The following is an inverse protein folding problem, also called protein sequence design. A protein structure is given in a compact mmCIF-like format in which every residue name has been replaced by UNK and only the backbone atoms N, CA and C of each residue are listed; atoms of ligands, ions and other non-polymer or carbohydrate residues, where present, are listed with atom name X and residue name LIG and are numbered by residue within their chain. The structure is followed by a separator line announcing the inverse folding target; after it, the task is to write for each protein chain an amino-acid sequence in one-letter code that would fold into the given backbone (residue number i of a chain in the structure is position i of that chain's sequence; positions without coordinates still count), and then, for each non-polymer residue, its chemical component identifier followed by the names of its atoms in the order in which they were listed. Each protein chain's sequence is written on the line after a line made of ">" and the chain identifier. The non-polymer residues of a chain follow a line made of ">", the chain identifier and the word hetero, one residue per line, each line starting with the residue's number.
data_IF_514343666917
#
_entry.id   IF_514343666917
#
_cell.length_a   1.000
_cell.length_b   1.000
_cell.length_c   1.000
_cell.angle_alpha   90.00
_cell.angle_beta   90.00
_cell.angle_gamma   90.00
#
_symmetry.space_group_name_H-M   'P 1'
#
loop_
_entity.id
_entity.type
_entity.pdbx_description
1 polymer ?
#
# COMPACT_ATOMS: atom_id res chain seq x y z
N UNK A 1 -47.99 -40.58 34.42
CA UNK A 1 -48.42 -39.00 34.19
C UNK A 1 -46.77 -38.63 34.02
N UNK A 2 -46.60 -38.11 32.80
CA UNK A 2 -45.28 -37.43 32.75
C UNK A 2 -44.09 -38.27 32.97
N UNK A 3 -43.12 -37.91 31.62
CA UNK A 3 -42.88 -37.45 30.87
C UNK A 3 -41.63 -37.87 29.76
N UNK A 4 -41.20 -37.51 28.96
CA UNK A 4 -40.05 -38.20 27.89
C UNK A 4 -38.72 -37.11 28.57
N UNK A 5 -37.60 -37.24 28.65
CA UNK A 5 -36.53 -36.75 28.61
C UNK A 5 -35.35 -37.47 27.62
N UNK A 6 -35.38 -37.08 25.96
CA UNK A 6 -34.44 -37.25 25.21
C UNK A 6 -33.29 -36.59 25.47
N UNK A 7 -32.50 -37.36 25.79
CA UNK A 7 -30.63 -37.42 25.49
C UNK A 7 -30.65 -37.26 24.56
N UNK A 8 -30.59 -35.27 24.15
CA UNK A 8 -29.58 -34.51 23.19
C UNK A 8 -28.15 -34.79 23.32
N UNK A 9 -27.50 -36.31 22.74
CA UNK A 9 -26.31 -35.81 22.09
C UNK A 9 -25.76 -34.67 21.38
N UNK A 10 -25.44 -33.74 21.62
CA UNK A 10 -24.83 -32.31 20.91
C UNK A 10 -23.57 -32.70 20.80
N UNK A 11 -22.79 -34.09 20.03
CA UNK A 11 -21.28 -33.94 19.94
C UNK A 11 -21.10 -33.16 18.96
N UNK A 12 -20.55 -31.76 19.13
CA UNK A 12 -19.77 -31.08 17.99
C UNK A 12 -18.66 -32.17 17.37
N UNK A 13 -19.08 -32.99 16.19
CA UNK A 13 -17.61 -33.02 15.26
C UNK A 13 -17.56 -31.53 14.66
N UNK A 14 -16.67 -31.06 15.52
CA UNK A 14 -16.14 -29.95 14.61
C UNK A 14 -14.64 -31.10 13.42
N UNK A 15 -15.72 -30.58 11.89
CA UNK A 15 -14.77 -31.45 10.43
C UNK A 15 -13.32 -31.50 10.95
N UNK A 16 -12.44 -32.70 11.18
CA UNK A 16 -11.60 -33.17 10.59
C UNK A 16 -10.66 -32.50 9.76
N UNK A 17 -11.23 -32.23 8.49
CA UNK A 17 -11.01 -31.96 6.92
C UNK A 17 -10.61 -29.95 7.17
N UNK A 18 -11.43 -29.62 8.32
CA UNK A 18 -11.40 -28.43 8.54
C UNK A 18 -10.26 -27.88 9.34
N UNK A 19 -9.74 -28.76 10.17
CA UNK A 19 -8.38 -28.86 10.56
C UNK A 19 -7.37 -29.10 9.71
N UNK A 20 -7.04 -30.30 8.94
CA UNK A 20 -6.20 -30.17 8.24
C UNK A 20 -6.23 -29.51 7.47
N UNK A 21 -6.85 -28.46 6.87
CA UNK A 21 -6.99 -27.62 6.02
C UNK A 21 -6.65 -26.46 6.57
N UNK A 22 -6.96 -25.75 7.78
CA UNK A 22 -5.92 -24.69 8.73
C UNK A 22 -4.70 -25.38 9.10
N UNK A 23 -4.30 -25.98 9.28
CA UNK A 23 -3.08 -26.74 9.46
C UNK A 23 -1.93 -26.69 7.95
N UNK A 24 -2.66 -26.79 6.79
CA UNK A 24 -2.04 -26.64 5.51
C UNK A 24 -1.64 -25.27 5.39
N UNK A 25 -2.70 -24.43 5.66
CA UNK A 25 -2.57 -23.09 5.60
C UNK A 25 -1.84 -22.50 6.31
N UNK A 26 -1.51 -22.96 7.46
CA UNK A 26 -0.63 -22.64 8.80
C UNK A 26 0.37 -22.65 8.12
N UNK A 27 0.64 -23.89 7.70
CA UNK A 27 2.07 -24.18 6.50
C UNK A 27 2.70 -23.90 5.90
N UNK A 28 1.66 -23.12 4.82
CA UNK A 28 1.87 -22.02 3.70
C UNK A 28 2.12 -20.87 3.66
N UNK A 29 1.99 -20.27 5.25
CA UNK A 29 1.70 -19.04 5.56
C UNK A 29 2.98 -19.25 6.01
N UNK A 30 3.32 -20.25 6.65
CA UNK A 30 4.71 -20.08 7.43
C UNK A 30 6.00 -19.75 6.29
N UNK A 31 5.67 -20.68 5.07
CA UNK A 31 6.59 -20.60 3.73
C UNK A 31 6.66 -19.11 3.38
N UNK A 32 5.68 -18.35 3.27
CA UNK A 32 5.22 -17.25 2.72
C UNK A 32 6.01 -16.21 3.04
N UNK A 33 6.99 -15.65 2.66
CA UNK A 33 7.72 -14.34 3.20
C UNK A 33 6.35 -13.08 3.35
N UNK A 34 6.79 -11.90 4.34
CA UNK A 34 5.88 -10.83 3.96
C UNK A 34 6.69 -9.89 3.34
N UNK A 35 6.01 -9.06 2.77
CA UNK A 35 6.38 -8.56 1.40
C UNK A 35 5.93 -7.15 1.26
N UNK A 36 6.90 -6.30 1.67
CA UNK A 36 6.51 -4.72 1.86
C UNK A 36 6.33 -3.38 0.55
N UNK A 37 5.51 -3.12 -0.33
CA UNK A 37 6.55 -2.01 -1.37
C UNK A 37 6.19 -0.41 -0.49
N UNK A 38 6.87 -0.25 -0.16
CA UNK A 38 6.70 1.09 0.14
C UNK A 38 6.21 1.78 -1.26
N UNK A 39 5.29 2.96 -1.29
CA UNK A 39 4.49 3.71 -2.31
C UNK A 39 4.78 5.14 -2.01
N UNK A 40 5.32 5.69 -2.23
CA UNK A 40 5.33 7.16 -2.42
C UNK A 40 4.70 8.31 -3.30
N UNK A 41 4.03 8.70 -3.05
CA UNK A 41 3.54 9.85 -4.29
C UNK A 41 4.53 11.37 -4.13
N UNK A 42 4.71 12.14 -5.19
CA UNK A 42 5.56 13.48 -5.53
C UNK A 42 4.89 14.11 -6.39
N UNK A 43 4.74 15.00 -6.25
CA UNK A 43 4.27 16.46 -7.58
C UNK A 43 4.85 17.61 -6.30
N UNK A 44 5.82 17.78 -7.50
CA UNK A 44 6.47 19.70 -6.91
C UNK A 44 7.45 19.39 -5.38
N UNK A 45 7.56 18.45 -5.00
CA UNK A 45 8.83 18.15 -3.78
C UNK A 45 9.78 18.94 -3.74
N UNK A 46 10.04 19.82 -3.01
CA UNK A 46 11.35 20.65 -2.89
C UNK A 46 12.86 19.28 -2.47
N UNK A 47 13.67 19.75 -2.49
CA UNK A 47 14.90 18.76 -1.99
C UNK A 47 14.72 18.27 -1.02
N UNK A 48 14.89 19.22 0.25
CA UNK A 48 14.56 18.69 1.11
C UNK A 48 14.14 17.72 2.06
N UNK A 49 11.89 17.55 1.48
CA UNK A 49 11.27 16.81 0.88
C UNK A 49 12.13 15.40 0.50
N UNK A 50 12.72 15.64 -0.88
CA UNK A 50 12.76 14.64 -1.29
C UNK A 50 14.15 13.80 -0.53
N UNK A 51 15.00 14.53 0.00
CA UNK A 51 15.96 13.84 0.94
C UNK A 51 15.65 13.19 2.33
N UNK A 52 14.44 13.64 2.96
CA UNK A 52 13.64 12.65 4.07
C UNK A 52 13.29 11.94 3.39
N UNK A 53 12.58 12.18 2.89
CA UNK A 53 11.99 10.46 2.37
C UNK A 53 12.66 9.63 1.97
N UNK A 54 13.53 9.42 1.05
CA UNK A 54 14.78 8.81 0.73
C UNK A 54 15.76 8.51 1.90
N UNK A 55 15.70 8.88 2.82
CA UNK A 55 16.76 8.72 3.84
C UNK A 55 15.43 7.90 4.87
N UNK A 56 14.34 7.82 4.95
CA UNK A 56 13.56 6.76 5.33
C UNK A 56 13.99 5.46 4.69
N UNK A 57 13.82 5.49 3.07
CA UNK A 57 13.98 4.29 2.37
C UNK A 57 15.38 3.65 2.50
N UNK A 58 16.59 4.34 2.69
CA UNK A 58 17.55 3.73 3.07
C UNK A 58 18.17 3.25 4.21
N UNK A 59 16.75 3.38 5.04
CA UNK A 59 17.30 3.13 6.33
C UNK A 59 16.27 1.28 6.27
N UNK A 60 15.13 1.69 5.89
CA UNK A 60 13.77 0.52 5.79
C UNK A 60 15.13 -0.73 4.76
N UNK A 61 15.88 -0.61 4.07
CA UNK A 61 17.20 -0.88 2.78
C UNK A 61 17.83 -1.51 3.84
N UNK A 62 18.95 -0.67 4.88
CA UNK A 62 19.41 -1.25 5.75
C UNK A 62 19.22 -2.24 6.48
N UNK A 63 18.00 -1.53 7.33
CA UNK A 63 17.17 -2.43 8.57
C UNK A 63 16.78 -4.28 7.05
N UNK A 64 16.32 -4.32 6.27
CA UNK A 64 16.33 -5.89 5.73
C UNK A 64 17.15 -5.92 5.17
N UNK A 65 18.81 -5.49 4.89
CA UNK A 65 19.97 -5.94 4.51
C UNK A 65 20.77 -6.89 5.42
N UNK A 66 20.35 -6.18 7.21
CA UNK A 66 20.68 -6.75 7.99
C UNK A 66 19.99 -7.93 8.27
N UNK A 67 18.93 -7.99 8.45
CA UNK A 67 18.14 -9.18 8.80
C UNK A 67 18.13 -10.45 7.43
N UNK A 68 18.41 -9.97 6.20
CA UNK A 68 18.72 -11.11 4.93
C UNK A 68 20.47 -11.63 5.60
N UNK A 69 21.17 -11.19 5.71
CA UNK A 69 22.08 -10.99 6.37
C UNK A 69 22.42 -12.12 7.50
N UNK A 70 21.52 -11.85 8.48
CA UNK A 70 21.44 -12.49 9.75
C UNK A 70 20.76 -14.05 9.59
N UNK A 71 20.30 -14.17 7.98
CA UNK A 71 19.30 -15.58 8.25
C UNK A 71 19.94 -16.27 7.01
N UNK A 72 21.07 -15.54 6.41
CA UNK A 72 21.93 -16.47 5.18
C UNK A 72 22.88 -16.65 5.68
N UNK A 73 23.78 -16.07 6.46
CA UNK A 73 25.03 -16.53 7.17
C UNK A 73 24.75 -16.64 8.50
N UNK A 74 23.67 -16.59 9.52
CA UNK A 74 23.99 -16.73 10.38
C UNK A 74 22.95 -18.12 11.04
N UNK A 75 21.85 -18.53 9.70
CA UNK A 75 20.99 -18.86 9.78
C UNK A 75 20.13 -19.14 11.13
N UNK A 76 20.22 -17.96 11.37
CA UNK A 76 19.11 -16.96 12.46
C UNK A 76 17.66 -16.86 11.87
N UNK A 77 16.75 -17.77 12.48
CA UNK A 77 15.23 -17.55 12.47
C UNK A 77 14.28 -16.56 12.51
N UNK A 78 14.37 -16.00 11.66
CA UNK A 78 13.82 -14.02 12.04
C UNK A 78 12.30 -14.51 11.78
N UNK A 79 11.58 -14.36 12.47
CA UNK A 79 10.08 -14.56 12.76
C UNK A 79 9.47 -12.99 11.80
N UNK A 80 10.05 -12.34 12.18
CA UNK A 80 9.55 -10.51 11.26
C UNK A 80 10.49 -10.67 10.26
N UNK A 81 10.96 -11.24 9.36
CA UNK A 81 11.47 -11.54 8.18
C UNK A 81 10.71 -10.80 7.19
N UNK A 82 10.64 -9.96 6.78
CA UNK A 82 10.57 -9.23 5.59
C UNK A 82 11.10 -9.01 3.67
N UNK A 83 10.20 -9.14 3.16
CA UNK A 83 11.00 -8.60 2.09
C UNK A 83 10.28 -6.70 1.36
N UNK A 84 11.45 -6.29 1.09
CA UNK A 84 11.60 -4.65 0.51
C UNK A 84 11.52 -4.53 -0.28
N UNK A 85 10.60 -3.23 -1.25
CA UNK A 85 10.63 -2.92 -2.25
C UNK A 85 10.37 -1.31 -2.35
N UNK A 86 11.57 -0.46 -3.10
CA UNK A 86 10.71 0.95 -2.82
C UNK A 86 10.32 1.43 -4.11
N UNK A 87 9.06 2.21 -3.97
CA UNK A 87 8.21 3.12 -5.00
C UNK A 87 7.97 4.54 -4.82
N UNK A 88 8.43 5.10 -5.88
CA UNK A 88 7.87 6.44 -6.16
C UNK A 88 7.55 6.93 -7.36
N UNK A 89 6.80 7.41 -7.09
CA UNK A 89 5.50 7.62 -8.08
C UNK A 89 5.25 9.53 -8.61
N UNK A 90 6.26 9.22 -9.46
CA UNK A 90 6.45 11.35 -10.08
C UNK A 90 5.04 11.15 -10.91
N UNK A 91 4.20 12.47 -10.17
CA UNK A 91 2.97 12.71 -10.77
C UNK A 91 3.18 14.25 -12.17
N UNK A 92 2.99 14.08 -13.04
CA UNK A 92 3.27 15.34 -14.00
C UNK A 92 4.95 15.21 -14.19
N UNK A 93 6.08 13.89 -14.36
CA UNK A 93 7.02 14.01 -14.29
C UNK A 93 7.74 14.55 -15.50
N UNK A 94 7.00 15.37 -16.89
CA UNK A 94 7.65 15.12 -18.13
C UNK A 94 7.16 16.69 -18.74
N UNK A 95 8.29 17.32 -18.86
CA UNK A 95 8.16 18.02 -20.08
C UNK A 95 8.42 18.27 -21.04
N UNK A 96 8.17 19.19 -22.10
CA UNK A 96 7.95 19.28 -23.79
C UNK A 96 9.30 20.26 -23.73
N UNK A 97 10.13 20.16 -24.25
CA UNK A 97 11.53 20.81 -24.92
C UNK A 97 11.68 21.37 -26.12
N UNK A 98 12.68 22.09 -26.19
CA UNK A 98 12.30 22.68 -27.32
C UNK A 98 12.21 22.06 -28.72
N UNK A 99 12.50 21.04 -29.03
CA UNK A 99 12.31 20.17 -30.06
C UNK A 99 10.87 19.40 -29.97
N UNK A 100 9.84 19.56 -28.93
CA UNK A 100 8.59 18.78 -28.72
C UNK A 100 8.89 17.39 -28.71
N UNK A 101 10.47 17.28 -27.43
CA UNK A 101 10.30 15.59 -27.06
C UNK A 101 9.97 16.30 -25.67
N UNK A 102 9.49 14.97 -24.86
CA UNK A 102 9.17 14.27 -24.09
C UNK A 102 10.04 14.01 -22.77
N UNK A 103 10.96 15.35 -22.03
CA UNK A 103 11.58 14.79 -21.13
C UNK A 103 11.53 14.80 -19.67
N UNK A 104 12.32 13.79 -19.07
CA UNK A 104 11.89 14.50 -17.32
C UNK A 104 12.34 15.76 -16.75
N UNK A 105 11.31 16.54 -16.18
CA UNK A 105 11.44 17.35 -15.53
C UNK A 105 12.41 17.84 -14.82
N UNK A 106 12.32 18.88 -14.02
CA UNK A 106 13.64 19.18 -13.00
C UNK A 106 13.23 18.74 -11.69
N UNK A 107 12.20 18.31 -11.13
CA UNK A 107 12.02 17.45 -9.94
C UNK A 107 12.60 16.12 -10.35
N UNK A 108 12.56 15.80 -11.07
CA UNK A 108 13.53 13.90 -11.57
C UNK A 108 14.41 14.67 -11.33
N UNK A 109 15.39 15.15 -12.18
CA UNK A 109 16.73 16.11 -12.10
C UNK A 109 17.15 16.11 -10.83
N UNK A 110 16.39 16.75 -9.69
CA UNK A 110 16.27 16.87 -8.38
C UNK A 110 16.73 15.41 -7.41
N UNK A 111 15.48 14.36 -7.61
CA UNK A 111 15.58 13.21 -7.04
C UNK A 111 17.16 12.91 -7.33
N UNK A 112 17.79 12.54 -8.68
CA UNK A 112 19.00 12.28 -9.11
C UNK A 112 20.12 12.69 -8.62
N UNK A 113 19.85 14.09 -8.35
CA UNK A 113 21.01 14.67 -6.85
C UNK A 113 21.02 14.58 -5.63
N UNK A 114 19.95 13.99 -5.05
CA UNK A 114 20.00 13.97 -3.75
C UNK A 114 19.62 12.31 -3.40
N UNK A 115 19.74 11.50 -4.24
CA UNK A 115 19.69 10.25 -3.81
C UNK A 115 21.16 9.77 -3.35
N UNK A 116 22.38 10.02 -4.05
CA UNK A 116 23.15 10.06 -2.85
C UNK A 116 23.94 10.89 -1.82
N UNK A 117 23.28 11.88 -1.90
CA UNK A 117 23.11 12.33 -0.34
C UNK A 117 22.37 11.89 0.62
N UNK A 118 21.66 11.68 0.29
CA UNK A 118 20.53 10.53 0.68
C UNK A 118 21.06 9.21 1.98
N UNK A 119 21.55 8.51 0.65
CA UNK A 119 22.85 7.16 0.99
C UNK A 119 24.18 7.55 2.06
N UNK A 120 24.84 9.03 1.92
CA UNK A 120 26.26 9.25 2.40
C UNK A 120 25.67 9.85 4.14
N UNK A 121 24.17 10.03 3.79
CA UNK A 121 23.38 10.63 5.27
C UNK A 121 23.40 9.38 6.05
N UNK A 122 22.95 8.05 5.50
CA UNK A 122 22.40 7.10 6.49
C UNK A 122 23.41 5.98 6.48
N UNK A 123 24.37 5.86 5.57
CA UNK A 123 25.54 4.85 5.80
C UNK A 123 26.75 5.94 6.68
N UNK A 124 26.98 7.22 6.62
CA UNK A 124 27.92 7.65 7.32
C UNK A 124 29.32 7.55 6.72
N UNK A 125 29.02 7.16 5.36
CA UNK A 125 30.58 7.47 4.69
C UNK A 125 30.47 7.76 3.50
N UNK A 126 31.02 9.03 2.43
CA UNK A 126 30.77 9.56 1.26
C UNK A 126 30.51 7.99 0.20
N UNK A 127 29.16 8.07 -0.11
CA UNK A 127 28.33 6.70 -0.79
C UNK A 127 28.12 7.29 -2.19
N UNK A 128 28.26 6.53 -3.68
CA UNK A 128 28.14 7.22 -4.25
C UNK A 128 27.18 6.18 -5.22
N UNK A 129 26.01 6.43 -5.53
CA UNK A 129 25.06 4.92 -6.27
C UNK A 129 25.55 5.00 -7.75
N UNK A 130 25.39 3.79 -8.09
CA UNK A 130 25.32 3.52 -9.81
C UNK A 130 23.86 4.30 -10.17
N UNK A 131 24.16 4.85 -11.43
CA UNK A 131 22.94 5.44 -12.10
C UNK A 131 21.71 4.43 -12.38
N UNK A 132 20.89 5.05 -12.35
CA UNK A 132 19.54 4.04 -12.17
C UNK A 132 19.40 3.37 -14.08
N UNK A 133 19.17 2.06 -13.62
CA UNK A 133 18.75 1.58 -15.56
C UNK A 133 16.90 2.29 -15.63
N UNK A 134 17.24 3.08 -16.96
CA UNK A 134 16.50 3.77 -17.84
C UNK A 134 15.28 2.85 -18.26
N UNK A 135 14.00 2.18 -17.84
CA UNK A 135 13.11 1.41 -19.10
C UNK A 135 12.35 2.41 -19.45
N UNK A 136 11.50 2.59 -20.58
CA UNK A 136 10.34 2.90 -21.20
C UNK A 136 9.34 2.16 -20.44
N UNK A 137 8.39 2.96 -20.23
CA UNK A 137 6.91 2.31 -20.07
C UNK A 137 5.81 2.66 -20.94
N UNK A 138 4.78 2.14 -21.01
CA UNK A 138 3.72 2.77 -21.63
C UNK A 138 2.92 3.75 -21.25
N UNK A 139 3.17 4.22 -19.60
CA UNK A 139 2.59 5.88 -19.06
C UNK A 139 3.35 6.83 -19.02
N UNK A 140 5.11 6.33 -19.62
CA UNK A 140 6.03 7.41 -19.21
C UNK A 140 7.25 6.94 -19.32
N UNK A 141 7.71 6.68 -18.37
CA UNK A 141 9.59 5.86 -17.90
C UNK A 141 9.46 5.37 -16.61
N UNK A 142 10.47 4.60 -16.38
CA UNK A 142 11.04 3.95 -15.00
C UNK A 142 12.35 3.82 -14.82
N UNK A 143 12.66 4.78 -13.86
CA UNK A 143 14.41 4.69 -13.36
C UNK A 143 14.17 3.51 -12.32
N UNK A 144 15.49 2.60 -12.30
CA UNK A 144 15.48 1.72 -11.43
C UNK A 144 16.76 1.73 -11.37
N UNK A 145 16.82 1.79 -9.27
CA UNK A 145 18.50 1.94 -8.82
C UNK A 145 18.26 0.33 -7.72
N UNK A 146 19.23 0.39 -7.84
CA UNK A 146 19.99 -1.15 -6.22
C UNK A 146 20.12 -0.42 -5.36
N UNK A 147 20.27 -0.22 -4.45
CA UNK A 147 20.23 0.42 -2.81
C UNK A 147 21.27 -0.57 -2.43
N UNK A 148 22.07 0.49 -1.44
CA UNK A 148 23.08 -0.48 -0.99
C UNK A 148 22.96 -1.46 -0.21
N UNK A 149 21.81 -2.19 0.56
CA UNK A 149 21.49 -3.05 1.17
C UNK A 149 20.93 -4.04 -0.05
N UNK A 150 21.19 -3.81 -1.10
CA UNK A 150 20.40 -5.01 -1.96
C UNK A 150 18.81 -4.75 -2.25
N UNK A 151 18.25 -3.76 -1.87
CA UNK A 151 17.13 -3.97 -2.42
C UNK A 151 16.94 -2.97 -3.62
N UNK A 152 15.10 -3.03 -4.77
CA UNK A 152 15.34 -2.05 -5.58
C UNK A 152 14.40 -0.87 -4.99
N UNK A 153 14.84 0.18 -5.50
CA UNK A 153 14.00 1.53 -5.35
C UNK A 153 13.81 1.91 -6.81
N UNK A 154 12.40 2.34 -7.47
CA UNK A 154 11.90 2.23 -8.52
C UNK A 154 10.90 3.62 -8.86
N UNK A 155 11.45 4.71 -8.98
CA UNK A 155 11.05 5.80 -9.99
C UNK A 155 10.23 5.51 -11.15
N UNK A 156 8.66 5.47 -10.59
CA UNK A 156 7.58 5.89 -11.74
C UNK A 156 7.67 7.18 -12.64
N UNK A 157 7.90 7.49 -13.57
CA UNK A 157 7.60 8.92 -14.46
C UNK A 157 6.68 8.81 -15.42
N UNK A 158 5.76 10.05 -14.64
CA UNK A 158 4.46 9.48 -15.61
C UNK A 158 4.33 10.75 -16.17
N UNK A 159 3.63 10.73 -17.57
CA UNK A 159 3.90 11.55 -18.50
C UNK A 159 2.12 11.60 -18.62
N UNK A 160 1.62 13.15 -17.99
CA UNK A 160 0.58 13.62 -18.40
C UNK A 160 -0.36 13.58 -19.14
N UNK A 161 0.01 13.06 -20.52
CA UNK A 161 -0.65 12.58 -21.70
C UNK A 161 -1.06 11.47 -22.04
N UNK A 162 -0.05 10.55 -21.03
CA UNK A 162 -0.64 9.12 -21.25
C UNK A 162 -1.07 8.51 -20.00
N UNK A 163 -0.97 8.64 -19.00
CA UNK A 163 -1.48 8.67 -17.60
C UNK A 163 -2.11 9.47 -16.97
N UNK A 164 -3.41 9.50 -16.22
CA UNK A 164 -4.15 10.08 -15.28
C UNK A 164 -3.57 10.33 -14.17
N UNK A 165 -3.00 11.71 -14.25
CA UNK A 165 -2.02 12.44 -12.92
C UNK A 165 -3.41 12.37 -12.14
N UNK A 166 -2.33 13.33 -10.88
CA UNK A 166 -3.38 13.47 -9.24
C UNK A 166 -2.88 12.01 -8.49
N UNK A 167 -3.19 12.06 -7.39
CA UNK A 167 -2.52 11.25 -6.13
C UNK A 167 -2.91 10.16 -6.52
N UNK A 168 -4.51 10.41 -6.18
CA UNK A 168 -5.42 9.81 -6.41
C UNK A 168 -4.90 8.21 -7.25
N UNK A 169 -4.57 9.01 -8.76
CA UNK A 169 -4.55 8.15 -10.00
C UNK A 169 -3.07 7.41 -10.12
N UNK A 170 -2.20 7.68 -8.76
CA UNK A 170 -0.94 7.45 -8.73
C UNK A 170 -1.30 6.13 -7.82
N UNK A 171 -2.33 6.11 -6.85
CA UNK A 171 -2.45 4.98 -6.01
C UNK A 171 -2.87 3.62 -6.46
N UNK A 172 -3.99 4.59 -7.50
CA UNK A 172 -4.55 3.54 -8.39
C UNK A 172 -3.46 2.79 -9.48
N UNK A 173 -2.80 3.27 -9.62
CA UNK A 173 -1.93 2.76 -10.67
C UNK A 173 -0.64 1.26 -10.08
N UNK A 174 -0.37 1.71 -8.73
CA UNK A 174 0.36 0.85 -8.02
C UNK A 174 -0.33 -0.38 -7.47
N UNK A 175 -1.56 -0.08 -7.27
CA UNK A 175 -2.83 -1.16 -6.64
C UNK A 175 -2.37 -2.04 -8.01
N UNK A 176 -2.58 -1.60 -9.06
CA UNK A 176 -2.90 -2.05 -10.64
C UNK A 176 -1.52 -3.30 -11.45
N UNK A 177 -0.13 -2.26 -11.14
CA UNK A 177 1.05 -2.63 -11.28
C UNK A 177 1.54 -3.45 -10.03
N UNK A 178 1.55 -3.51 -8.80
CA UNK A 178 2.17 -4.25 -7.81
C UNK A 178 1.73 -5.28 -7.67
N UNK A 179 0.17 -4.94 -7.26
CA UNK A 179 -0.67 -6.28 -6.48
C UNK A 179 -1.58 -7.00 -7.83
N UNK A 180 -2.22 -6.29 -8.80
CA UNK A 180 -2.88 -6.93 -10.01
C UNK A 180 -1.33 -7.67 -10.84
N UNK A 181 -0.60 -6.57 -11.27
CA UNK A 181 0.63 -7.02 -12.92
C UNK A 181 1.28 -7.96 -11.97
N UNK A 182 2.41 -7.42 -11.00
CA UNK A 182 3.50 -7.94 -10.63
C UNK A 182 2.87 -9.53 -9.61
N UNK A 183 1.90 -9.49 -9.06
CA UNK A 183 1.53 -10.72 -8.09
C UNK A 183 0.76 -11.61 -8.88
N UNK A 184 -0.05 -11.31 -9.90
CA UNK A 184 -1.24 -12.56 -10.65
C UNK A 184 -0.22 -12.63 -11.94
N UNK A 185 0.79 -11.66 -12.29
CA UNK A 185 0.91 -12.41 -13.49
C UNK A 185 0.06 -12.86 -14.44
N UNK A 186 -1.52 -11.97 -14.74
CA UNK A 186 -1.88 -12.34 -15.71
C UNK A 186 -3.03 -11.15 -15.81
N UNK A 187 -2.42 -10.65 -17.23
CA UNK A 187 -3.09 -9.11 -17.87
C UNK A 187 -4.56 -9.49 -18.33
N UNK A 188 -4.75 -10.85 -18.69
CA UNK A 188 -6.01 -11.51 -19.26
C UNK A 188 -7.13 -11.04 -18.11
N UNK A 189 -6.68 -11.51 -16.85
CA UNK A 189 -7.97 -11.31 -15.51
C UNK A 189 -8.41 -10.09 -16.22
N UNK A 190 -7.21 -8.68 -15.66
CA UNK A 190 -8.00 -7.67 -15.22
C UNK A 190 -8.41 -7.36 -16.68
N UNK A 191 -8.02 -7.34 -17.31
CA UNK A 191 -8.98 -7.19 -19.29
C UNK A 191 -9.38 -7.99 -19.26
N UNK A 192 -10.04 -8.82 -18.69
CA UNK A 192 -11.27 -9.70 -18.85
C UNK A 192 -12.49 -8.92 -17.40
N UNK A 193 -12.03 -8.21 -16.83
CA UNK A 193 -12.79 -7.39 -16.15
C UNK A 193 -13.41 -5.81 -16.62
N UNK A 194 -12.23 -5.51 -17.18
CA UNK A 194 -12.35 -4.29 -18.39
C UNK A 194 -13.35 -4.49 -19.07
N UNK A 195 -12.86 -5.77 -20.15
CA UNK A 195 -13.86 -5.80 -21.45
C UNK A 195 -15.27 -6.26 -20.86
N UNK A 196 -15.51 -6.63 -19.94
CA UNK A 196 -16.85 -6.86 -19.62
C UNK A 196 -17.45 -5.84 -19.68
N UNK A 197 -17.05 -4.83 -19.59
CA UNK A 197 -17.74 -3.10 -19.63
C UNK A 197 -18.40 -2.93 -20.97
N UNK A 198 -17.70 -3.46 -22.34
CA UNK A 198 -18.06 -2.86 -23.25
C UNK A 198 -19.36 -3.86 -24.38
N UNK A 199 -19.80 -5.02 -23.35
CA UNK A 199 -20.72 -5.50 -23.75
C UNK A 199 -22.14 -5.10 -23.03
N UNK A 200 -22.51 -4.35 -22.47
CA UNK A 200 -23.51 -4.18 -21.34
C UNK A 200 -23.56 -3.05 -21.22
N UNK A 201 -24.31 -1.95 -22.79
CA UNK A 201 -24.91 -1.17 -22.51
C UNK A 201 -26.73 -1.40 -22.93
N UNK A 202 -26.98 -3.19 -22.66
CA UNK A 202 -28.26 -3.30 -23.16
C UNK A 202 -29.18 -3.92 -21.84
N UNK A 203 -29.91 -3.43 -21.34
CA UNK A 203 -30.87 -4.21 -20.87
C UNK A 203 -30.98 -4.78 -19.05
N UNK A 204 -31.61 -3.99 -18.87
CA UNK A 204 -32.51 -4.46 -17.37
C UNK A 204 -31.71 -6.06 -16.44
N UNK A 205 -31.18 -5.84 -15.21
CA UNK A 205 -31.52 -6.73 -13.89
C UNK A 205 -30.09 -6.23 -12.80
N UNK A 206 -30.09 -5.06 -12.04
CA UNK A 206 -29.38 -4.67 -11.18
C UNK A 206 -28.80 -5.43 -9.76
N UNK A 207 -29.88 -6.88 -9.76
CA UNK A 207 -28.88 -7.53 -8.58
C UNK A 207 -28.44 -8.78 -8.32
N UNK A 208 -27.94 -9.28 -9.26
CA UNK A 208 -27.42 -10.27 -10.07
C UNK A 208 -26.35 -10.55 -10.73
N UNK A 209 -25.53 -9.88 -10.54
CA UNK A 209 -24.12 -9.44 -11.47
C UNK A 209 -23.25 -9.13 -10.89
N UNK A 210 -22.72 -9.32 -10.10
CA UNK A 210 -21.69 -9.07 -9.20
C UNK A 210 -20.70 -9.80 -8.18
N UNK A 211 -19.89 -10.96 -8.96
CA UNK A 211 -19.29 -11.88 -8.24
C UNK A 211 -18.06 -12.34 -9.22
N UNK A 212 -17.36 -11.31 -9.23
CA UNK A 212 -16.39 -10.81 -11.03
C UNK A 212 -15.11 -11.27 -10.50
N UNK A 213 -14.47 -10.74 -9.23
CA UNK A 213 -13.45 -10.86 -8.45
C UNK A 213 -13.41 -11.50 -7.08
N UNK A 214 -14.21 -11.64 -6.20
CA UNK A 214 -14.50 -11.83 -5.43
C UNK A 214 -14.38 -13.55 -5.45
N UNK A 215 -15.23 -13.79 -6.98
CA UNK A 215 -14.92 -15.29 -7.26
C UNK A 215 -13.58 -15.72 -7.60
N UNK A 216 -13.16 -15.09 -8.41
CA UNK A 216 -11.75 -15.09 -8.54
C UNK A 216 -10.31 -15.64 -7.88
N UNK A 217 -10.31 -14.77 -6.39
CA UNK A 217 -9.94 -14.64 -5.31
C UNK A 217 -10.02 -16.58 -4.69
N UNK A 218 -11.36 -16.32 -4.75
CA UNK A 218 -12.20 -17.89 -4.28
C UNK A 218 -11.80 -19.07 -5.12
N UNK A 219 -11.16 -18.35 -6.43
CA UNK A 219 -11.05 -19.77 -7.58
C UNK A 219 -9.83 -19.38 -7.68
N UNK A 220 -8.42 -19.17 -6.78
CA UNK A 220 -7.21 -19.20 -6.85
C UNK A 220 -6.34 -20.61 -6.15
N UNK A 221 -5.19 -20.82 -6.64
CA UNK A 221 -4.31 -21.41 -5.73
C UNK A 221 -4.18 -20.73 -4.42
N UNK A 222 -4.71 -21.29 -3.21
CA UNK A 222 -4.30 -20.78 -1.75
C UNK A 222 -3.22 -20.61 -1.52
N UNK A 223 -1.79 -20.89 -2.27
CA UNK A 223 -0.61 -20.14 -2.08
C UNK A 223 -0.70 -18.68 -2.84
N UNK A 224 -1.48 -18.09 -4.03
CA UNK A 224 -1.71 -16.93 -4.35
C UNK A 224 -2.61 -15.66 -3.01
N UNK A 225 -3.42 -16.56 -2.65
CA UNK A 225 -4.20 -16.07 -1.22
C UNK A 225 -3.38 -15.71 0.01
N UNK A 226 -2.69 -16.69 -0.20
CA UNK A 226 -1.78 -16.08 1.15
C UNK A 226 -0.72 -15.51 0.88
N UNK A 227 -0.21 -14.74 -0.09
CA UNK A 227 1.14 -14.40 -0.68
C UNK A 227 0.48 -12.90 -0.66
N UNK A 228 -0.81 -12.25 -1.06
CA UNK A 228 -1.67 -11.30 -0.97
C UNK A 228 -1.95 -11.01 0.47
N UNK A 229 -2.24 -11.47 1.03
CA UNK A 229 -2.89 -11.46 2.63
C UNK A 229 -1.29 -11.05 2.87
N UNK A 230 0.00 -11.57 3.04
CA UNK A 230 1.66 -11.28 3.51
C UNK A 230 1.98 -10.32 2.70
N UNK A 231 1.04 -9.18 1.71
CA UNK A 231 1.95 -8.55 1.37
C UNK A 231 1.34 -7.39 1.51
N UNK A 232 2.01 -6.12 1.71
CA UNK A 232 1.49 -5.00 2.47
C UNK A 232 1.97 -3.91 1.87
N UNK A 233 1.14 -2.56 1.08
CA UNK A 233 1.67 -1.33 0.77
C UNK A 233 1.64 -0.49 1.65
N UNK A 234 3.18 0.12 1.78
CA UNK A 234 3.17 1.05 2.60
C UNK A 234 3.22 2.64 2.03
N UNK A 235 2.04 3.17 1.85
CA UNK A 235 1.65 4.82 1.50
C UNK A 235 2.29 5.82 1.84
N UNK A 236 3.33 6.40 1.62
CA UNK A 236 3.96 7.37 1.91
C UNK A 236 3.77 8.68 0.84
N UNK A 237 3.86 9.68 2.28
CA UNK A 237 3.78 11.56 1.55
C UNK A 237 5.29 11.68 1.38
N UNK A 238 5.77 12.77 0.58
CA UNK A 238 7.23 12.90 0.07
C UNK A 238 7.69 13.54 1.22
N UNK A 239 7.50 13.77 2.61
CA UNK A 239 8.10 14.67 2.87
C UNK A 239 8.31 13.70 4.55
N UNK A 240 7.90 12.77 4.50
CA UNK A 240 7.40 11.60 5.72
C UNK A 240 9.45 11.08 6.11
N UNK A 241 9.92 11.65 7.17
CA UNK A 241 10.71 10.73 7.86
C UNK A 241 10.16 9.96 8.82
N UNK A 242 10.62 8.55 8.58
CA UNK A 242 10.20 7.30 9.53
C UNK A 242 11.50 6.42 9.63
N UNK A 243 11.25 5.85 11.21
CA UNK A 243 12.59 4.27 10.76
C UNK A 243 11.51 3.57 11.24
N UNK A 244 12.51 1.91 10.68
CA UNK A 244 12.11 0.59 10.25
C UNK A 244 11.45 0.29 11.72
N UNK A 245 11.49 0.64 12.65
CA UNK A 245 10.69 0.29 13.94
C UNK A 245 9.15 0.74 13.67
N UNK A 246 8.76 1.66 13.44
CA UNK A 246 7.38 2.31 13.24
C UNK A 246 6.72 1.48 12.34
N UNK A 247 7.31 0.97 10.93
CA UNK A 247 7.04 0.09 9.93
C UNK A 247 6.59 -1.45 10.70
N UNK A 248 7.70 -1.97 11.08
CA UNK A 248 7.12 -3.13 11.98
C UNK A 248 5.67 -3.34 13.13
N UNK A 249 6.14 -2.33 13.49
CA UNK A 249 4.81 -2.38 14.90
C UNK A 249 3.57 -2.17 13.88
N UNK A 250 3.54 -1.47 12.36
CA UNK A 250 2.22 -0.92 11.71
C UNK A 250 2.07 -3.16 11.13
N UNK A 251 3.45 -3.46 10.74
CA UNK A 251 3.22 -5.20 10.47
C UNK A 251 2.43 -5.98 11.61
N UNK A 252 2.81 -5.47 12.89
CA UNK A 252 2.88 -6.78 13.86
C UNK A 252 1.35 -6.45 13.95
N UNK A 253 1.20 -5.16 14.25
CA UNK A 253 -1.12 -4.94 14.39
C UNK A 253 -1.71 -5.74 12.85
N UNK A 254 -0.91 -5.76 12.07
CA UNK A 254 -1.66 -6.56 10.46
C UNK A 254 -1.84 -8.22 10.54
N UNK A 255 -0.24 -8.27 11.40
CA UNK A 255 -0.33 -10.13 11.26
C UNK A 255 -1.19 -10.09 12.79
N UNK A 256 -1.28 -9.43 13.78
CA UNK A 256 -2.26 -10.23 14.64
C UNK A 256 -3.70 -10.10 14.24
N UNK A 257 -4.31 -9.35 13.65
CA UNK A 257 -5.62 -9.67 13.16
C UNK A 257 -5.94 -9.62 11.79
N UNK A 258 -6.24 -10.44 10.96
CA UNK A 258 -6.55 -10.65 9.49
C UNK A 258 -7.54 -10.19 8.75
N UNK A 259 -8.83 -9.23 9.76
CA UNK A 259 -9.76 -8.78 9.59
C UNK A 259 -9.55 -7.02 9.14
N UNK A 260 -7.76 -6.69 9.88
CA UNK A 260 -7.24 -5.50 9.52
C UNK A 260 -7.05 -5.10 8.74
N UNK A 261 -7.68 -4.02 7.00
CA UNK A 261 -7.44 -3.91 5.93
C UNK A 261 -6.01 -2.55 6.11
N UNK A 262 -6.18 -1.85 6.98
CA UNK A 262 -4.76 -0.48 7.00
C UNK A 262 -4.64 -0.50 8.06
N UNK A 263 -3.33 -0.33 8.24
CA UNK A 263 -2.72 0.66 9.52
C UNK A 263 -2.11 1.52 9.42
N UNK A 264 -2.59 2.47 10.50
CA UNK A 264 -2.12 3.85 10.21
C UNK A 264 -0.78 4.01 11.71
N UNK A 265 0.38 4.88 11.78
CA UNK A 265 1.29 5.46 12.32
C UNK A 265 0.51 6.37 13.14
N UNK A 266 1.49 7.29 13.97
CA UNK A 266 1.40 8.61 14.29
C UNK A 266 2.35 9.70 13.89
N UNK A 267 1.81 10.79 13.27
CA UNK A 267 2.45 11.45 12.78
C UNK A 267 2.65 12.97 13.44
N UNK A 268 4.05 13.32 13.83
CA UNK A 268 4.26 14.38 15.03
C UNK A 268 4.72 15.41 13.99
N UNK A 269 4.28 16.68 13.96
CA UNK A 269 4.56 17.90 12.88
C UNK A 269 6.29 18.57 14.01
N UNK A 270 7.11 18.05 12.95
CA UNK A 270 8.40 18.45 13.44
C UNK A 270 8.71 20.25 12.49
N UNK A 271 8.80 21.07 13.25
CA UNK A 271 8.80 22.48 13.17
C UNK A 271 8.96 23.41 14.08
N UNK A 272 8.98 24.79 14.46
CA UNK A 272 8.63 25.82 14.94
C UNK A 272 7.51 27.18 14.41
N UNK A 273 6.59 27.60 14.58
CA UNK A 273 6.44 28.53 14.38
C UNK A 273 4.67 28.85 14.75
N UNK A 274 3.51 29.78 14.03
CA UNK A 274 2.09 30.02 14.84
C UNK A 274 1.91 28.94 13.44
N UNK A 275 2.34 28.81 12.55
CA UNK A 275 1.23 27.33 11.28
C UNK A 275 1.50 26.25 11.89
N UNK A 276 2.25 25.79 12.47
CA UNK A 276 2.79 24.25 13.22
C UNK A 276 2.29 24.22 14.58
N UNK A 277 2.07 25.07 15.01
CA UNK A 277 1.53 25.12 16.91
C UNK A 277 0.07 24.71 15.95
N UNK A 278 -0.91 25.90 14.93
CA UNK A 278 -2.01 25.13 14.43
C UNK A 278 -1.91 23.91 14.16
N UNK A 279 -1.43 23.56 13.28
CA UNK A 279 -1.45 21.80 12.94
C UNK A 279 -1.17 21.17 13.87
N UNK A 280 -0.39 21.31 14.94
CA UNK A 280 -0.50 20.40 16.21
C UNK A 280 -1.60 20.55 16.90
N UNK A 281 -2.08 21.55 16.95
CA UNK A 281 -3.85 21.82 17.74
C UNK A 281 -4.77 21.28 16.73
N UNK A 282 -4.63 21.36 15.41
CA UNK A 282 -5.90 20.67 14.81
C UNK A 282 -5.74 19.55 14.59
N UNK A 283 -4.38 19.07 14.54
CA UNK A 283 -3.71 17.11 14.98
C UNK A 283 -4.65 16.89 16.51
N UNK A 284 -4.07 17.89 17.65
CA UNK A 284 -4.39 17.00 18.74
C UNK A 284 -5.98 16.85 18.78
N UNK A 285 -6.99 18.07 18.39
CA UNK A 285 -8.31 17.62 18.77
C UNK A 285 -8.83 16.71 17.52
N UNK A 286 -8.25 16.70 16.37
CA UNK A 286 -8.40 15.67 15.68
C UNK A 286 -8.79 14.03 16.73
N UNK A 287 -7.41 14.08 16.90
CA UNK A 287 -6.80 12.86 17.61
C UNK A 287 -7.74 12.75 18.79
N UNK A 288 -8.30 13.90 19.71
CA UNK A 288 -8.47 13.42 20.77
C UNK A 288 -10.60 12.66 20.52
N UNK A 289 -11.20 13.97 19.12
CA UNK A 289 -12.32 13.42 18.77
C UNK A 289 -12.09 11.96 17.87
N UNK A 290 -10.94 11.41 17.35
CA UNK A 290 -11.14 10.02 16.73
C UNK A 290 -10.84 9.29 17.86
N UNK A 291 -9.82 9.68 19.02
CA UNK A 291 -9.90 8.65 20.26
C UNK A 291 -11.02 8.26 20.71
N UNK A 292 -12.06 8.93 20.80
CA UNK A 292 -13.56 9.33 21.40
C UNK A 292 -14.29 8.18 20.09
N UNK A 293 -14.57 8.12 19.23
CA UNK A 293 -15.24 7.84 18.14
C UNK A 293 -14.35 6.49 18.15
N UNK A 294 -13.28 6.09 17.66
CA UNK A 294 -12.53 5.17 18.07
C UNK A 294 -12.76 4.22 19.17
N UNK A 295 -13.10 4.31 20.00
CA UNK A 295 -14.13 3.40 21.36
C UNK A 295 -15.36 3.23 21.56
N UNK A 296 -16.34 4.24 20.39
CA UNK A 296 -17.58 3.64 20.03
C UNK A 296 -17.81 2.81 19.26
N UNK A 297 -16.99 2.86 18.08
CA UNK A 297 -17.29 2.15 16.82
C UNK A 297 -16.14 0.56 17.12
N UNK A 298 -15.28 1.02 17.67
CA UNK A 298 -14.30 -0.12 18.07
C UNK A 298 -13.45 -0.24 16.52
N UNK A 299 -13.33 0.84 15.90
CA UNK A 299 -11.93 0.78 14.58
C UNK A 299 -11.95 2.74 14.28
N UNK A 300 -10.56 3.10 13.62
CA UNK A 300 -10.13 4.26 13.19
C UNK A 300 -11.24 4.28 12.29
N UNK A 301 -11.60 5.91 12.26
CA UNK A 301 -12.65 6.56 10.91
C UNK A 301 -11.81 6.71 9.98
N UNK A 302 -10.05 7.59 10.03
CA UNK A 302 -9.48 7.80 8.66
C UNK A 302 -8.04 7.58 9.12
N UNK A 303 -7.28 6.92 8.42
CA UNK A 303 -5.92 7.25 8.10
C UNK A 303 -5.59 8.18 7.45
N UNK A 304 -4.40 8.98 7.81
CA UNK A 304 -3.74 10.18 7.52
C UNK A 304 -2.94 9.53 6.36
N UNK A 305 -3.31 9.71 5.45
CA UNK A 305 -2.55 8.80 4.36
C UNK A 305 -0.82 9.19 4.09
N UNK A 306 -0.22 9.67 4.84
CA UNK A 306 1.12 9.84 5.14
C UNK A 306 1.91 8.74 5.38
N UNK A 307 1.21 8.34 6.17
CA UNK A 307 1.85 7.14 7.00
C UNK A 307 1.05 5.56 7.38
N UNK A 308 0.74 4.96 6.06
CA UNK A 308 -0.23 4.28 6.33
C UNK A 308 -0.01 2.91 5.09
N UNK A 309 -0.24 1.66 6.28
CA UNK A 309 0.16 0.21 5.84
C UNK A 309 -1.36 -0.15 5.45
N UNK A 310 -1.46 -0.81 4.36
CA UNK A 310 -2.77 -1.40 3.64
C UNK A 310 -2.63 -2.59 3.07
N UNK A 311 -3.70 -3.76 3.57
CA UNK A 311 -2.98 -4.93 2.92
C UNK A 311 -3.72 -5.26 1.84
N UNK A 312 -2.76 -6.26 0.99
CA UNK A 312 -2.78 -6.35 -0.48
C UNK A 312 -4.05 -6.70 -0.74
N UNK A 313 -4.73 -8.11 0.07
CA UNK A 313 -6.03 -8.44 -0.08
C UNK A 313 -7.32 -7.92 -0.13
N UNK A 314 -6.99 -6.56 1.24
CA UNK A 314 -8.01 -5.58 1.15
C UNK A 314 -8.44 -4.91 -0.13
N UNK A 315 -7.06 -4.65 -0.47
CA UNK A 315 -6.99 -3.29 -1.49
C UNK A 315 -7.31 -3.33 -2.95
N UNK A 316 -6.91 -4.97 -3.41
CA UNK A 316 -7.85 -5.83 -4.35
C UNK A 316 -9.16 -6.17 -4.15
N UNK A 317 -10.05 -5.79 -3.05
CA UNK A 317 -11.39 -6.62 -3.43
C UNK A 317 -11.88 -5.65 -4.36
N UNK A 318 -13.15 -6.40 -4.82
CA UNK A 318 -13.75 -6.38 -5.73
C UNK A 318 -14.78 -4.78 -6.03
N UNK A 319 -14.93 -4.42 -4.88
CA UNK A 319 -16.05 -3.26 -4.60
C UNK A 319 -14.92 -2.44 -4.28
N UNK A 320 -14.07 -2.23 -3.11
CA UNK A 320 -12.94 -1.69 -2.81
C UNK A 320 -11.98 -0.76 -4.49
N UNK A 321 -11.48 -1.30 -5.26
CA UNK A 321 -10.63 -1.59 -6.36
C UNK A 321 -12.01 -0.61 -7.23
N UNK A 322 -12.82 -1.36 -7.61
CA UNK A 322 -13.97 -0.85 -8.42
C UNK A 322 -14.56 0.52 -8.22
N UNK A 323 -15.17 0.43 -7.16
CA UNK A 323 -15.39 2.00 -6.81
C UNK A 323 -14.64 2.98 -6.52
N UNK A 324 -13.14 2.86 -5.87
CA UNK A 324 -11.90 3.79 -5.83
C UNK A 324 -11.78 4.27 -7.56
N UNK A 325 -11.72 3.71 -8.43
CA UNK A 325 -11.27 3.48 -9.60
C UNK A 325 -12.35 4.66 -10.48
N UNK A 326 -13.36 4.74 -9.82
CA UNK A 326 -14.37 5.59 -10.42
C UNK A 326 -14.07 7.14 -10.72
N UNK A 327 -14.37 7.43 -11.97
CA UNK A 327 -13.78 9.05 -12.40
C UNK A 327 -14.62 9.47 -11.93
N UNK A 328 -14.07 10.74 -11.32
CA UNK A 328 -14.92 12.10 -10.69
C UNK A 328 -15.83 12.88 -12.08
N UNK A 329 -16.88 13.24 -11.94
CA UNK A 329 -18.06 13.44 -13.05
C UNK A 329 -18.35 14.60 -12.26
N UNK A 330 -18.85 14.69 -11.14
CA UNK A 330 -19.54 16.09 -10.33
C UNK A 330 -18.29 16.55 -9.32
N UNK A 331 -19.23 18.08 -8.89
CA UNK A 331 -18.01 18.89 -7.93
C UNK A 331 -17.59 18.26 -6.64
N UNK A 332 -18.64 17.19 -5.68
CA UNK A 332 -18.82 16.23 -5.23
C UNK A 332 -17.79 15.54 -5.20
N UNK A 333 -17.78 14.62 -6.43
CA UNK A 333 -16.70 13.40 -6.38
C UNK A 333 -15.09 13.93 -6.84
N UNK A 334 -15.10 15.30 -7.02
CA UNK A 334 -13.91 15.88 -6.92
C UNK A 334 -13.42 15.84 -5.30
N UNK A 335 -14.05 16.57 -4.62
CA UNK A 335 -13.52 16.67 -3.47
C UNK A 335 -13.70 15.42 -3.05
N UNK A 336 -14.73 14.66 -2.70
CA UNK A 336 -14.71 13.37 -2.18
C UNK A 336 -13.30 12.25 -2.67
N UNK A 337 -13.54 12.03 -4.00
CA UNK A 337 -12.48 11.06 -4.27
C UNK A 337 -10.71 11.99 -5.13
N UNK A 338 -10.59 12.76 -5.50
CA UNK A 338 -9.71 13.81 -5.45
C UNK A 338 -8.98 14.26 -4.53
N UNK A 339 -9.25 14.65 -3.70
CA UNK A 339 -9.21 15.72 -2.52
C UNK A 339 -9.19 14.92 -0.79
N UNK A 340 -9.97 14.06 -0.84
CA UNK A 340 -10.25 13.22 0.01
C UNK A 340 -9.68 12.10 -0.26
N UNK A 341 -9.30 11.27 -0.85
CA UNK A 341 -8.59 10.28 -1.36
C UNK A 341 -8.51 9.50 -0.72
N UNK A 342 -7.42 8.91 0.62
CA UNK A 342 -7.26 8.31 1.80
C UNK A 342 -8.38 8.25 2.37
N UNK A 343 -9.48 9.38 2.95
CA UNK A 343 -10.47 9.09 3.90
C UNK A 343 -11.73 8.49 2.94
N UNK A 344 -11.46 8.49 1.14
CA UNK A 344 -12.62 7.94 0.95
C UNK A 344 -11.48 6.06 0.88
N UNK A 345 -10.54 5.67 0.78
CA UNK A 345 -10.26 4.82 0.53
C UNK A 345 -10.86 3.87 2.14
N UNK A 346 -10.37 4.28 3.09
CA UNK A 346 -10.31 3.52 3.88
C UNK A 346 -11.86 3.95 4.62
N UNK A 347 -12.82 4.76 4.05
CA UNK A 347 -14.28 4.33 3.70
C UNK A 347 -14.85 3.50 3.20
N UNK A 348 -14.17 3.04 1.94
CA UNK A 348 -14.10 1.82 1.37
C UNK A 348 -13.95 0.29 2.36
N UNK A 349 -12.69 0.32 2.81
CA UNK A 349 -12.54 -0.38 3.54
C UNK A 349 -13.25 -1.01 4.84
N UNK A 350 -13.79 0.00 5.35
CA UNK A 350 -14.93 -0.04 6.53
C UNK A 350 -16.12 -0.40 5.68
N UNK A 351 -16.58 -0.35 4.89
CA UNK A 351 -17.61 -0.77 3.74
C UNK A 351 -17.64 -1.88 3.69
N UNK A 352 -16.99 -2.56 3.18
CA UNK A 352 -16.40 -4.39 2.76
C UNK A 352 -16.26 -5.00 4.30
N UNK A 353 -16.34 -4.14 5.09
CA UNK A 353 -16.03 -5.05 7.17
C UNK A 353 -14.70 -4.88 7.14
N UNK A 354 -13.64 -4.63 6.15
CA UNK A 354 -12.43 -4.51 7.30
C UNK A 354 -12.05 -3.50 7.98
N UNK A 355 -11.42 -4.02 8.99
CA UNK A 355 -11.05 -2.81 10.06
C UNK A 355 -10.09 -1.92 9.77
N UNK A 356 -9.85 -0.56 10.16
CA UNK A 356 -8.65 0.07 10.20
C UNK A 356 -8.53 0.27 11.55
N UNK A 357 -6.79 -0.01 12.12
CA UNK A 357 -6.55 0.42 13.33
C UNK A 357 -5.21 1.51 13.13
N UNK A 358 -5.21 1.80 14.56
CA UNK A 358 -4.38 3.14 14.91
C UNK A 358 -3.46 2.39 15.47
N UNK A 359 -1.95 3.30 15.46
CA UNK A 359 -0.67 2.35 16.13
C UNK A 359 -0.01 3.93 16.24
N UNK A 360 -0.25 4.03 17.44
CA UNK A 360 0.67 5.48 18.32
C UNK A 360 1.89 5.21 18.03
N UNK A 361 2.72 4.11 17.28
CA UNK A 361 4.31 3.78 17.08
C UNK A 361 5.04 5.28 16.71
#
# INVERSE_FOLDING_TARGET
>A
SYDEMGTVNGETEFDEQSIEELSMEKKLSAEVHTKIFSCATMWHETETEMLQLLKSIMRLDSDQCARRTARNYLHLKDLDYYEYEGHIFFDDATEEDENNEQVPNKFVQQLLGVIDRAATAIHQCPMKIPPPFKTPTPYGGRLTWILPGGNFLIAHIKDKTKIRHKKRWSQVMYMYYLLGYRLFGDLNIIEKLYKRKRKKNSSKNKSKLFKGFGNLLNNMDNKKRIQMENTYLLALDGDVDFRPEAVRLLVDRMKKNKKVGAACGRIHPIGSGPMVWYQKFEYAIGHWLQKAAEHILGCVMCSPGCFSLFRGSALMDDHVLRTYCTKSTEARHYVQYDQGEDRWLCTLLLQEGYRVEYCAA
#
